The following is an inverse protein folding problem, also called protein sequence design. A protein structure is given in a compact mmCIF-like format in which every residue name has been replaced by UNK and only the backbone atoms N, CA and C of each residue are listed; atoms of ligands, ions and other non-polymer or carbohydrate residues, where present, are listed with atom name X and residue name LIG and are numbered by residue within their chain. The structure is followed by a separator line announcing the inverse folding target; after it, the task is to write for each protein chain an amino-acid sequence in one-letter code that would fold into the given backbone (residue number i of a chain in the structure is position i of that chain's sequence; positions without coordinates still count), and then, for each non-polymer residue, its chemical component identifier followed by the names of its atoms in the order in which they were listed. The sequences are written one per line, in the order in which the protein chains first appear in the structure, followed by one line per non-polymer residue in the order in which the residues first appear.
data_IF_887989811458
#
_entry.id   IF_887989811458
#
_cell.length_a   1.000
_cell.length_b   1.000
_cell.length_c   1.000
_cell.angle_alpha   90.00
_cell.angle_beta   90.00
_cell.angle_gamma   90.00
#
_symmetry.space_group_name_H-M   'P 1'
#
loop_
_entity.id
_entity.type
_entity.pdbx_description
1 polymer ?
#
# COMPACT_ATOMS: atom_id res chain seq x y z
N UNK A 1 11.46 5.21 19.92
CA UNK A 1 10.87 4.33 18.78
C UNK A 1 11.48 4.56 17.47
N UNK A 2 12.10 3.58 16.93
CA UNK A 2 11.87 4.21 15.57
C UNK A 2 10.88 3.56 14.61
N UNK A 3 10.01 4.38 14.36
CA UNK A 3 8.73 5.23 13.48
C UNK A 3 9.16 4.37 12.27
N UNK A 4 10.44 3.94 11.45
CA UNK A 4 10.12 3.87 10.57
C UNK A 4 9.99 2.54 10.44
N UNK A 5 10.68 1.92 11.44
CA UNK A 5 10.60 0.24 11.63
C UNK A 5 8.99 -0.17 11.58
N UNK A 6 7.97 0.48 12.31
CA UNK A 6 6.98 0.61 12.32
C UNK A 6 6.21 0.14 10.91
N UNK A 7 6.36 1.61 10.22
CA UNK A 7 5.86 1.62 9.11
C UNK A 7 6.00 0.94 7.95
N UNK A 8 7.63 0.17 7.77
CA UNK A 8 8.06 -0.66 6.98
C UNK A 8 7.54 -2.23 6.87
N UNK A 9 7.11 -2.70 8.86
CA UNK A 9 6.26 -3.57 9.08
C UNK A 9 5.04 -3.79 8.89
N UNK A 10 4.27 -2.42 8.33
CA UNK A 10 3.32 -1.90 7.95
C UNK A 10 2.58 -2.56 6.44
N UNK A 11 3.68 -1.80 5.68
CA UNK A 11 4.10 -1.81 4.55
C UNK A 11 3.90 -3.70 4.13
N UNK A 12 4.97 -4.17 4.69
CA UNK A 12 5.45 -5.56 4.42
C UNK A 12 3.82 -6.71 4.44
N UNK A 13 3.23 -6.31 5.60
CA UNK A 13 1.83 -7.13 5.85
C UNK A 13 1.19 -6.63 4.83
N UNK A 14 0.99 -5.33 4.33
CA UNK A 14 -0.27 -4.55 3.17
C UNK A 14 0.47 -5.51 1.45
N UNK A 15 1.83 -5.32 1.57
CA UNK A 15 2.30 -6.54 0.27
C UNK A 15 2.22 -7.91 0.83
N UNK A 16 2.29 -8.37 1.63
CA UNK A 16 1.65 -10.02 1.14
C UNK A 16 -0.05 -10.28 1.26
N UNK A 17 -0.85 -9.28 1.60
CA UNK A 17 -2.09 -9.13 2.22
C UNK A 17 -2.61 -8.96 0.36
N UNK A 18 -2.11 -7.79 -0.56
CA UNK A 18 -2.61 -7.61 -1.94
C UNK A 18 -2.07 -8.64 -2.69
N UNK A 19 -0.47 -9.11 -2.66
CA UNK A 19 -0.40 -10.86 -3.36
C UNK A 19 -0.77 -11.97 -2.78
N UNK A 20 -1.69 -12.21 -1.62
CA UNK A 20 -2.72 -13.03 -1.23
C UNK A 20 -3.77 -13.11 -2.38
N UNK A 21 -4.40 -11.84 -2.32
CA UNK A 21 -5.46 -11.17 -3.24
C UNK A 21 -5.11 -10.86 -4.61
N UNK A 22 -3.76 -11.49 -5.29
CA UNK A 22 -3.48 -11.72 -6.82
C UNK A 22 -3.28 -9.99 -7.34
N UNK A 23 -2.96 -9.38 -6.18
CA UNK A 23 -2.29 -7.78 -6.82
C UNK A 23 -0.52 -8.40 -7.37
N UNK A 24 -0.14 -7.74 -8.37
CA UNK A 24 0.92 -7.73 -9.12
C UNK A 24 1.65 -6.21 -7.84
N UNK A 25 2.82 -6.41 -7.14
CA UNK A 25 3.41 -5.13 -6.63
C UNK A 25 4.28 -4.80 -7.89
N UNK A 26 4.18 -3.75 -7.86
CA UNK A 26 4.94 -2.70 -9.15
C UNK A 26 6.27 -2.41 -8.07
N UNK A 27 5.85 -1.13 -7.53
CA UNK A 27 6.46 -0.14 -6.46
C UNK A 27 6.46 -0.42 -4.76
N UNK A 28 7.34 0.00 -3.96
CA UNK A 28 7.17 -0.09 -2.63
C UNK A 28 8.07 1.22 -2.47
N UNK A 29 7.28 2.25 -1.65
CA UNK A 29 8.25 3.48 -0.93
C UNK A 29 8.85 4.05 -2.13
N UNK A 30 7.79 4.31 -3.22
CA UNK A 30 8.30 4.62 -4.33
C UNK A 30 8.45 6.65 -4.28
N UNK A 31 9.43 6.68 -4.04
CA UNK A 31 9.79 8.70 -4.11
C UNK A 31 9.61 8.56 -5.66
N UNK A 32 9.34 10.07 -5.69
CA UNK A 32 9.23 10.81 -7.50
C UNK A 32 9.47 12.20 -7.03
N UNK A 33 9.93 12.64 -7.94
CA UNK A 33 10.04 14.50 -7.46
C UNK A 33 8.85 15.27 -7.28
N UNK A 34 7.67 14.70 -7.18
CA UNK A 34 6.83 15.69 -7.23
C UNK A 34 6.00 14.72 -5.90
N UNK A 35 6.28 13.57 -5.10
CA UNK A 35 6.11 13.23 -3.90
C UNK A 35 6.07 11.32 -3.49
N UNK A 36 5.82 10.79 -2.67
CA UNK A 36 5.69 9.54 -2.31
C UNK A 36 4.52 8.75 -2.55
N UNK A 37 4.70 7.45 -3.09
CA UNK A 37 3.69 6.77 -2.72
C UNK A 37 4.32 5.60 -1.92
N UNK A 38 3.60 4.92 -1.61
CA UNK A 38 3.90 3.63 -0.26
C UNK A 38 3.93 2.48 -0.96
N UNK A 39 2.91 2.09 -1.65
CA UNK A 39 2.97 1.32 -2.61
C UNK A 39 2.14 1.12 -4.38
N UNK A 40 2.90 0.75 -5.26
CA UNK A 40 1.95 0.74 -6.15
C UNK A 40 1.49 -0.44 -6.93
N UNK A 41 0.77 -0.94 -7.02
CA UNK A 41 0.27 -1.86 -7.35
C UNK A 41 -0.25 -2.39 -8.78
N UNK A 42 -0.52 -3.33 -9.18
CA UNK A 42 -1.64 -3.84 -10.72
C UNK A 42 -2.89 -5.04 -10.49
N UNK A 43 -4.43 -4.87 -10.16
CA UNK A 43 -5.01 -5.63 -9.74
C UNK A 43 -5.00 -6.44 -11.01
N UNK A 44 -6.02 -7.78 -10.52
CA UNK A 44 -6.52 -8.55 -11.52
C UNK A 44 -6.84 -8.33 -13.31
N UNK A 45 -7.35 -7.09 -12.93
CA UNK A 45 -8.18 -6.23 -14.08
C UNK A 45 -7.12 -4.95 -14.82
N UNK A 46 -5.81 -5.16 -14.34
CA UNK A 46 -4.59 -4.64 -14.70
C UNK A 46 -4.92 -3.06 -14.84
N UNK A 47 -5.84 -2.73 -13.67
CA UNK A 47 -5.57 -1.46 -13.13
C UNK A 47 -4.70 -1.39 -12.24
N UNK A 48 -3.86 0.27 -12.11
CA UNK A 48 -3.00 0.52 -11.35
C UNK A 48 -3.76 0.85 -9.90
N UNK A 49 -3.02 0.68 -8.94
CA UNK A 49 -3.39 0.86 -7.40
C UNK A 49 -2.62 1.73 -6.91
N UNK A 50 -2.86 2.60 -6.38
CA UNK A 50 -2.12 3.76 -5.39
C UNK A 50 -2.34 3.16 -3.89
N UNK A 51 -1.19 2.76 -2.90
CA UNK A 51 -2.02 2.18 -1.60
C UNK A 51 -1.24 3.18 -0.99
N UNK A 52 -2.02 3.58 0.08
CA UNK A 52 -1.13 4.13 1.69
C UNK A 52 -1.31 3.33 2.36
N UNK A 53 -0.43 3.23 3.13
CA UNK A 53 -0.50 2.53 4.78
C UNK A 53 -0.28 2.99 5.58
N UNK A 54 -1.47 2.86 6.21
CA UNK A 54 -1.07 3.35 8.12
C UNK A 54 -0.57 2.73 9.18
N UNK A 55 0.21 3.02 10.21
CA UNK A 55 0.72 2.02 10.82
C UNK A 55 0.11 2.21 12.08
N UNK A 56 -0.97 3.08 12.20
CA UNK A 56 -1.46 3.28 13.40
C UNK A 56 -2.35 2.53 13.73
N UNK A 57 -1.99 2.38 15.51
CA UNK A 57 -2.61 1.01 16.17
C UNK A 57 -4.19 0.98 16.14
N UNK A 58 -4.95 2.02 16.36
CA UNK A 58 -6.29 2.23 16.07
C UNK A 58 -6.58 2.12 14.35
N UNK A 59 -6.00 2.06 13.45
CA UNK A 59 -6.50 1.45 12.02
C UNK A 59 -5.94 -0.03 11.64
N UNK A 60 -5.81 -0.72 12.98
CA UNK A 60 -5.56 -2.32 12.69
C UNK A 60 -7.10 -3.03 12.99
N UNK A 61 -8.13 -2.07 14.05
CA UNK A 61 -9.72 -2.43 13.78
C UNK A 61 -10.38 -2.49 13.03
N UNK A 62 -9.90 -1.57 11.57
CA UNK A 62 -10.43 -0.91 10.66
C UNK A 62 -9.64 -1.79 9.18
N UNK A 63 -9.61 -2.96 9.63
CA UNK A 63 -9.07 -3.60 8.44
C UNK A 63 -9.37 -3.54 7.35
N UNK A 64 -10.20 -2.89 6.57
CA UNK A 64 -10.78 -2.24 5.70
C UNK A 64 -9.74 -1.06 5.41
N UNK A 65 -8.96 -0.55 5.54
CA UNK A 65 -8.19 0.34 5.87
C UNK A 65 -8.20 1.02 3.90
N UNK A 66 -8.76 2.43 3.80
CA UNK A 66 -9.18 2.49 2.43
C UNK A 66 -8.43 2.19 1.27
N UNK A 67 -8.94 1.79 0.66
CA UNK A 67 -8.49 1.43 -1.12
C UNK A 67 -8.67 2.81 -1.67
N UNK A 68 -8.04 4.08 -2.19
CA UNK A 68 -8.42 4.99 -3.08
C UNK A 68 -7.53 4.10 -4.24
N UNK A 69 -8.63 3.91 -5.21
CA UNK A 69 -8.90 3.71 -6.31
C UNK A 69 -8.44 4.35 -7.14
N UNK A 70 -7.28 5.18 -7.39
CA UNK A 70 -6.91 6.25 -8.97
C UNK A 70 -6.80 5.20 -10.13
N UNK A 71 -7.60 4.46 -10.89
CA UNK A 71 -7.14 5.06 -12.62
C UNK A 71 -8.08 5.06 -13.27
N UNK A 72 -8.27 5.74 -13.86
CA UNK A 72 -9.36 6.03 -15.26
C UNK A 72 -8.42 6.87 -16.15
N UNK A 73 -7.89 5.86 -17.02
CA UNK A 73 -7.94 6.86 -18.33
C UNK A 73 -9.15 7.00 -19.44
#
# INVERSE_FOLDING_TARGET
MNNRAIGNQAEDRACQFLRQNKYKILKRNWHFSFGEIDILARDRKKNICIIEVNSSSSALADASSRFVFFAQM
#
